data_IF_775042900120
#
_entry.id   IF_775042900120
#
_cell.length_a   1.000
_cell.length_b   1.000
_cell.length_c   1.000
_cell.angle_alpha   90.00
_cell.angle_beta   90.00
_cell.angle_gamma   90.00
#
_symmetry.space_group_name_H-M   'P 1'
#
loop_
_entity.id
_entity.type
_entity.pdbx_description
1 polymer ?
#
# COMPACT_ATOMS: atom_id res chain seq x y z
N UNK A 1 -2.21 -3.87 25.25
CA UNK A 1 -1.41 -2.71 24.84
C UNK A 1 -2.65 -1.41 24.75
N UNK A 2 -2.22 -0.20 26.23
CA UNK A 2 -3.16 0.96 26.51
C UNK A 2 -3.60 1.67 25.01
N UNK A 3 -4.80 2.24 25.16
CA UNK A 3 -5.65 2.95 24.59
C UNK A 3 -4.40 3.90 24.18
N UNK A 4 -3.94 5.39 24.68
CA UNK A 4 -2.71 5.81 24.17
C UNK A 4 -1.55 5.52 23.79
N UNK A 5 -0.64 4.34 24.55
CA UNK A 5 0.35 3.68 23.46
C UNK A 5 -0.18 3.33 22.04
N UNK A 6 -1.45 3.02 21.76
CA UNK A 6 -2.38 2.80 20.64
C UNK A 6 -2.19 3.77 19.28
N UNK A 7 -2.48 4.69 20.27
CA UNK A 7 -2.89 5.93 19.22
C UNK A 7 -1.38 7.05 19.25
N UNK A 8 -0.72 6.94 20.38
CA UNK A 8 0.63 7.12 19.58
C UNK A 8 1.51 6.27 18.62
N UNK A 9 1.47 5.70 18.79
CA UNK A 9 2.08 4.42 17.28
C UNK A 9 1.53 4.82 15.86
N UNK A 10 -0.14 5.07 16.04
CA UNK A 10 -0.70 5.37 14.56
C UNK A 10 -0.38 6.77 14.30
N UNK A 11 -0.64 7.69 15.34
CA UNK A 11 -0.23 9.05 14.98
C UNK A 11 1.48 9.26 14.47
N UNK A 12 2.82 8.05 14.32
CA UNK A 12 3.68 8.44 14.44
C UNK A 12 4.05 7.13 13.43
N UNK A 13 3.22 6.31 12.87
CA UNK A 13 3.56 5.18 11.92
C UNK A 13 3.77 5.73 10.36
N UNK A 14 5.22 5.86 9.91
CA UNK A 14 5.77 6.13 8.89
C UNK A 14 6.35 5.11 8.02
N UNK A 15 6.05 5.29 6.98
CA UNK A 15 6.96 3.84 6.06
C UNK A 15 8.02 4.66 5.11
N UNK A 16 8.31 5.81 4.87
CA UNK A 16 9.38 6.26 4.18
C UNK A 16 10.22 7.20 4.84
N UNK A 17 11.22 7.45 4.29
CA UNK A 17 12.34 8.42 4.60
C UNK A 17 12.35 9.83 4.50
N UNK A 18 11.39 10.35 5.56
CA UNK A 18 11.04 12.32 4.55
C UNK A 18 12.58 13.15 4.26
N UNK A 19 13.39 12.41 4.54
CA UNK A 19 14.82 13.25 4.28
C UNK A 19 15.60 13.21 3.02
N UNK A 20 14.88 11.69 2.69
CA UNK A 20 15.63 11.16 1.87
C UNK A 20 14.64 10.80 0.59
N UNK A 21 13.41 10.76 0.79
CA UNK A 21 12.06 10.34 -0.41
C UNK A 21 11.85 11.04 -0.77
N UNK A 22 11.40 12.38 -1.23
CA UNK A 22 10.99 13.76 -1.14
C UNK A 22 11.09 14.14 -2.59
N UNK A 23 10.47 12.78 -3.06
CA UNK A 23 9.86 12.73 -4.77
C UNK A 23 8.99 13.41 -4.89
N UNK A 24 8.36 14.73 -5.63
CA UNK A 24 7.34 15.73 -5.86
C UNK A 24 6.24 15.05 -6.96
N UNK A 25 7.27 13.91 -7.71
CA UNK A 25 6.47 13.66 -8.67
C UNK A 25 5.63 12.35 -8.52
N UNK A 26 5.59 11.49 -7.33
CA UNK A 26 5.19 10.17 -7.13
C UNK A 26 4.40 10.59 -5.66
N UNK A 27 3.07 11.44 -5.83
CA UNK A 27 2.15 11.46 -4.30
C UNK A 27 1.93 10.33 -3.60
N UNK A 28 2.27 9.17 -3.87
CA UNK A 28 2.33 7.37 -3.07
C UNK A 28 3.86 7.62 -2.65
N UNK A 29 4.86 8.49 -2.78
CA UNK A 29 6.04 8.06 -2.40
C UNK A 29 6.11 7.51 -0.90
N UNK A 30 5.25 8.10 0.11
CA UNK A 30 5.17 7.56 1.47
C UNK A 30 4.68 6.53 1.60
N UNK A 31 4.64 5.84 0.53
CA UNK A 31 3.70 4.26 0.98
C UNK A 31 3.80 3.69 0.16
N UNK A 32 5.10 3.90 -0.92
CA UNK A 32 5.70 2.93 -2.05
C UNK A 32 6.10 1.61 -1.68
N UNK A 33 6.92 2.08 -1.02
CA UNK A 33 7.58 0.63 -0.33
C UNK A 33 7.05 -0.27 -0.47
N UNK A 34 5.70 -0.23 0.46
CA UNK A 34 4.66 -1.11 1.18
C UNK A 34 3.61 -1.64 0.17
N UNK A 35 3.51 -0.98 -0.81
CA UNK A 35 2.38 -1.30 -1.99
C UNK A 35 3.34 -1.88 -2.82
N UNK A 36 4.85 -2.12 -3.51
CA UNK A 36 5.44 -2.92 -4.25
C UNK A 36 5.74 -3.73 -3.25
N UNK A 37 6.15 -4.11 -1.90
CA UNK A 37 6.28 -5.09 -1.29
C UNK A 37 5.21 -6.17 -1.05
N UNK A 38 3.41 -5.48 -1.44
CA UNK A 38 2.69 -6.06 -0.99
C UNK A 38 2.40 -6.85 -2.45
N UNK A 39 2.35 -6.07 -3.86
CA UNK A 39 2.10 -6.68 -5.32
C UNK A 39 3.14 -7.69 -5.68
N UNK A 40 4.41 -7.37 -4.71
CA UNK A 40 5.79 -8.49 -5.48
C UNK A 40 5.29 -9.42 -4.56
N UNK A 41 4.90 -9.86 -3.27
CA UNK A 41 4.57 -11.00 -2.47
C UNK A 41 3.45 -11.44 -3.02
N UNK A 42 2.27 -11.18 -3.20
CA UNK A 42 1.06 -11.52 -3.95
C UNK A 42 1.56 -11.91 -5.33
N UNK A 43 2.39 -11.39 -6.20
CA UNK A 43 2.38 -12.20 -7.31
C UNK A 43 3.39 -13.16 -6.95
N UNK A 44 4.27 -13.72 -5.86
CA UNK A 44 4.88 -14.75 -5.62
C UNK A 44 4.00 -15.96 -4.91
N UNK A 45 3.14 -15.16 -4.23
CA UNK A 45 1.73 -16.20 -3.45
C UNK A 45 0.95 -16.77 -3.83
N UNK A 46 0.04 -15.62 -4.79
CA UNK A 46 -0.98 -16.38 -5.29
C UNK A 46 -1.08 -16.36 -6.80
N UNK A 47 -1.86 -17.56 -6.76
CA UNK A 47 -1.91 -18.27 -8.26
C UNK A 47 -3.26 -17.93 -8.72
N UNK A 48 -3.29 -16.62 -9.80
CA UNK A 48 -4.76 -16.24 -10.22
C UNK A 48 -5.63 -17.91 -10.53
N UNK A 49 -6.78 -17.67 -9.91
CA UNK A 49 -7.22 -18.49 -10.86
C UNK A 49 -8.41 -18.05 -12.19
N UNK A 50 -8.93 -19.26 -12.91
CA UNK A 50 -8.91 -18.87 -14.56
C UNK A 50 -10.17 -17.62 -15.01
N UNK A 51 -10.57 -17.39 -13.69
CA UNK A 51 -11.21 -15.86 -13.98
C UNK A 51 -10.72 -15.02 -13.04
N UNK A 52 -10.41 -13.77 -13.52
CA UNK A 52 -9.86 -12.37 -12.34
C UNK A 52 -11.13 -11.16 -12.94
N UNK A 53 -11.72 -11.08 -11.93
CA UNK A 53 -13.17 -9.97 -11.93
C UNK A 53 -12.66 -8.93 -11.46
N UNK A 54 -11.91 -7.78 -12.65
CA UNK A 54 -11.91 -6.07 -12.00
C UNK A 54 -12.65 -5.46 -11.54
N UNK A 55 -12.86 -5.76 -10.34
CA UNK A 55 -13.54 -5.00 -9.63
C UNK A 55 -13.07 -3.23 -9.66
N UNK A 56 -13.38 -1.84 -9.84
CA UNK A 56 -12.97 -0.80 -10.34
C UNK A 56 -13.80 0.25 -8.88
N UNK A 57 -13.31 -0.18 -7.52
CA UNK A 57 -14.13 0.04 -6.36
C UNK A 57 -13.03 1.13 -5.94
N UNK A 58 -13.35 2.63 -6.10
CA UNK A 58 -13.14 3.58 -5.39
C UNK A 58 -13.58 3.83 -4.17
N UNK A 59 -12.37 3.93 -3.10
CA UNK A 59 -13.28 4.01 -1.63
C UNK A 59 -12.54 5.73 -1.47
N UNK A 60 -13.42 6.31 -0.67
CA UNK A 60 -13.41 7.61 -0.73
C UNK A 60 -12.22 7.98 -0.05
N UNK A 61 -11.35 7.47 1.07
CA UNK A 61 -9.84 7.37 1.36
C UNK A 61 -9.22 5.70 1.36
N UNK A 62 -8.65 5.86 -0.01
CA UNK A 62 -7.96 4.56 0.14
C UNK A 62 -6.86 4.06 -1.19
N UNK A 63 -5.73 2.64 -0.96
CA UNK A 63 -5.29 2.29 -1.71
C UNK A 63 -5.93 1.82 -3.11
N UNK A 64 -5.46 2.26 -4.61
CA UNK A 64 -5.57 1.41 -5.37
C UNK A 64 -5.07 0.09 -5.36
N UNK A 65 -5.71 -0.39 -5.68
CA UNK A 65 -5.04 -1.88 -6.08
C UNK A 65 -5.06 -2.54 -6.97
N UNK A 66 -3.57 -2.07 -7.95
CA UNK A 66 -3.95 -2.76 -9.33
C UNK A 66 -3.20 -3.96 -9.62
N UNK A 67 -4.28 -5.23 -9.80
CA UNK A 67 -3.59 -6.24 -10.12
C UNK A 67 -3.24 -6.48 -11.60
N UNK A 68 -1.17 -5.96 -11.63
CA UNK A 68 -1.20 -6.41 -13.62
C UNK A 68 -1.49 -7.63 -13.55
N UNK A 69 -2.78 -7.80 -14.46
CA UNK A 69 -2.47 -9.17 -15.55
C UNK A 69 -2.41 -8.45 -16.88
N UNK A 70 -0.79 -9.28 -17.27
CA UNK A 70 -0.92 -9.27 -18.67
C UNK A 70 -1.68 -9.63 -19.51
#
# INVERSE_FOLDING_TARGET
>A
MGRDRYLLIMRNLHFSDNSVDSNESDRLFKIRHLIDYFNNKMNNVYYPGKELSLDNKRYKYGIKLLMLGE
#
